data_IF_926012580318
#
_entry.id   IF_926012580318
#
_cell.length_a   1.000
_cell.length_b   1.000
_cell.length_c   1.000
_cell.angle_alpha   90.00
_cell.angle_beta   90.00
_cell.angle_gamma   90.00
#
_symmetry.space_group_name_H-M   'P 1'
#
loop_
_entity.id
_entity.type
_entity.pdbx_description
1 polymer ?
#
# COMPACT_ATOMS: atom_id res chain seq x y z
N UNK A 1 -30.01 -67.21 -34.07
CA UNK A 1 -30.26 -65.83 -33.87
C UNK A 1 -28.93 -64.97 -32.94
N UNK A 2 -27.58 -64.49 -34.03
CA UNK A 2 -26.58 -63.74 -33.44
C UNK A 2 -26.48 -62.61 -33.15
N UNK A 3 -26.13 -62.38 -31.48
CA UNK A 3 -26.01 -61.15 -31.05
C UNK A 3 -24.31 -61.28 -31.31
N UNK A 4 -24.16 -59.88 -32.62
CA UNK A 4 -23.03 -58.96 -32.13
C UNK A 4 -23.23 -57.46 -31.68
N UNK A 5 -22.54 -57.75 -30.58
CA UNK A 5 -22.32 -55.94 -29.83
C UNK A 5 -21.09 -56.19 -30.78
N UNK A 6 -20.87 -54.67 -30.76
CA UNK A 6 -19.40 -54.01 -31.13
C UNK A 6 -18.76 -54.37 -29.65
N UNK A 7 -17.50 -54.48 -29.65
CA UNK A 7 -16.12 -54.32 -28.72
C UNK A 7 -15.87 -52.36 -28.90
N UNK A 8 -16.56 -52.10 -27.54
CA UNK A 8 -16.18 -50.63 -27.44
C UNK A 8 -14.10 -51.00 -27.12
N UNK A 9 -13.27 -50.50 -27.88
CA UNK A 9 -11.87 -50.88 -27.81
C UNK A 9 -11.58 -48.85 -26.75
N UNK A 10 -11.25 -49.17 -25.85
CA UNK A 10 -10.47 -48.24 -25.20
C UNK A 10 -9.15 -48.18 -26.07
N UNK A 11 -8.68 -47.20 -26.19
CA UNK A 11 -7.23 -46.48 -26.80
C UNK A 11 -6.38 -46.62 -25.49
N UNK A 12 -5.24 -47.25 -25.84
CA UNK A 12 -4.03 -47.28 -24.67
C UNK A 12 -3.90 -45.43 -24.53
N UNK A 13 -3.35 -45.46 -23.10
CA UNK A 13 -2.90 -44.14 -23.14
C UNK A 13 -1.17 -43.83 -23.49
N UNK A 14 -1.47 -43.90 -24.93
CA UNK A 14 -0.01 -43.23 -25.14
C UNK A 14 0.74 -42.32 -24.20
N UNK A 15 2.10 -42.15 -24.22
CA UNK A 15 2.99 -40.89 -23.41
C UNK A 15 1.96 -39.88 -23.88
N UNK A 16 1.28 -39.10 -23.02
CA UNK A 16 0.70 -38.02 -23.56
C UNK A 16 1.80 -36.77 -23.57
N UNK A 17 1.40 -36.33 -25.13
CA UNK A 17 2.04 -35.03 -24.90
C UNK A 17 1.98 -33.99 -24.49
N UNK A 18 2.65 -33.71 -23.37
CA UNK A 18 2.78 -32.67 -22.56
C UNK A 18 2.02 -31.23 -23.32
N UNK A 19 0.73 -31.20 -23.24
CA UNK A 19 0.63 -29.93 -24.15
C UNK A 19 0.36 -28.66 -22.75
N UNK A 20 1.42 -27.69 -22.71
CA UNK A 20 1.27 -26.79 -21.90
C UNK A 20 0.23 -25.63 -22.22
N UNK A 21 -0.58 -25.78 -23.10
CA UNK A 21 -1.93 -25.04 -23.65
C UNK A 21 -2.88 -25.77 -22.66
N UNK A 22 -3.22 -27.18 -22.27
CA UNK A 22 -4.34 -27.83 -21.92
C UNK A 22 -4.14 -27.14 -20.39
N UNK A 23 -2.95 -26.89 -19.27
CA UNK A 23 -2.57 -27.04 -18.29
C UNK A 23 -3.08 -25.47 -17.92
N UNK A 24 -3.20 -24.25 -18.56
CA UNK A 24 -3.81 -23.09 -17.92
C UNK A 24 -5.27 -23.31 -17.98
N UNK A 25 -5.57 -23.39 -16.68
CA UNK A 25 -7.24 -23.69 -16.34
C UNK A 25 -8.11 -22.40 -16.60
N UNK A 26 -8.82 -22.66 -17.26
CA UNK A 26 -9.89 -21.85 -18.20
C UNK A 26 -10.22 -20.41 -17.16
N UNK A 27 -10.53 -20.57 -15.49
CA UNK A 27 -11.01 -19.42 -14.72
C UNK A 27 -9.95 -18.72 -14.63
N UNK A 28 -8.31 -18.97 -14.47
CA UNK A 28 -7.12 -17.89 -14.40
C UNK A 28 -7.12 -16.93 -15.89
N UNK A 29 -7.46 -17.57 -16.90
CA UNK A 29 -7.37 -16.67 -17.84
C UNK A 29 -8.81 -15.65 -18.15
N UNK A 30 -10.08 -15.88 -17.53
CA UNK A 30 -11.07 -15.12 -17.63
C UNK A 30 -10.77 -13.69 -16.43
N UNK A 31 -10.20 -14.03 -15.52
CA UNK A 31 -9.41 -13.26 -14.60
C UNK A 31 -8.71 -12.10 -14.94
N UNK A 32 -7.74 -12.30 -15.45
CA UNK A 32 -6.69 -12.05 -16.23
C UNK A 32 -7.42 -11.27 -17.33
N UNK A 33 -8.37 -11.38 -18.14
CA UNK A 33 -9.19 -10.62 -19.46
C UNK A 33 -10.03 -9.16 -18.20
N UNK A 34 -10.54 -10.08 -17.31
CA UNK A 34 -11.22 -8.53 -16.07
C UNK A 34 -10.05 -7.51 -15.84
N UNK A 35 -9.37 -8.11 -15.40
CA UNK A 35 -8.21 -7.53 -14.52
C UNK A 35 -7.36 -6.61 -15.82
N UNK A 36 -7.09 -6.89 -16.79
CA UNK A 36 -7.27 -5.97 -18.19
C UNK A 36 -7.84 -4.58 -18.24
N UNK A 37 -9.04 -4.75 -18.12
CA UNK A 37 -10.28 -3.67 -18.14
C UNK A 37 -10.04 -2.92 -17.48
N UNK A 38 -10.19 -3.21 -16.18
CA UNK A 38 -10.62 -2.81 -14.69
C UNK A 38 -9.56 -2.08 -14.30
N UNK A 39 -8.15 -2.52 -14.23
CA UNK A 39 -7.55 -1.78 -13.73
C UNK A 39 -6.98 -0.51 -14.36
N UNK A 40 -6.64 -0.38 -16.05
CA UNK A 40 -6.44 0.82 -16.46
C UNK A 40 -7.64 2.05 -16.33
N UNK A 41 -8.87 1.17 -16.27
CA UNK A 41 -10.36 2.00 -16.04
C UNK A 41 -10.36 2.89 -14.55
N UNK A 42 -10.29 1.78 -13.66
CA UNK A 42 -10.25 2.41 -12.35
C UNK A 42 -8.97 3.24 -11.61
N UNK A 43 -7.79 3.00 -12.48
CA UNK A 43 -6.89 4.05 -11.88
C UNK A 43 -6.85 5.37 -13.05
N UNK A 44 -7.31 5.51 -14.37
CA UNK A 44 -7.86 6.62 -14.81
C UNK A 44 -8.73 7.30 -14.27
N UNK A 45 -10.01 6.66 -13.71
CA UNK A 45 -11.23 7.49 -12.43
C UNK A 45 -10.57 7.59 -11.52
N UNK A 46 -9.79 7.04 -10.68
CA UNK A 46 -9.24 7.85 -9.59
C UNK A 46 -8.35 9.03 -9.75
N UNK A 47 -7.62 8.82 -10.27
CA UNK A 47 -6.85 9.60 -11.09
C UNK A 47 -7.36 11.30 -11.64
N UNK A 48 -8.56 10.94 -12.24
CA UNK A 48 -9.72 12.03 -13.21
C UNK A 48 -9.93 12.40 -11.87
N UNK A 49 -10.84 11.97 -11.10
CA UNK A 49 -11.68 11.95 -9.93
C UNK A 49 -11.02 13.12 -8.69
N UNK A 50 -9.70 12.54 -8.77
CA UNK A 50 -8.50 12.93 -7.48
C UNK A 50 -8.36 14.83 -8.18
N UNK A 51 -7.99 14.61 -9.70
CA UNK A 51 -7.45 15.95 -10.23
C UNK A 51 -8.62 17.02 -10.29
N UNK A 52 -9.95 16.57 -10.29
CA UNK A 52 -11.35 17.65 -10.67
C UNK A 52 -11.22 17.87 -9.54
N UNK A 53 -11.57 17.30 -8.61
CA UNK A 53 -11.69 17.76 -6.94
C UNK A 53 -10.41 18.63 -6.08
N UNK A 54 -9.49 18.32 -6.91
CA UNK A 54 -8.25 19.30 -6.58
C UNK A 54 -7.75 20.72 -7.14
N UNK A 55 -8.50 20.63 -8.40
CA UNK A 55 -8.42 21.56 -9.12
C UNK A 55 -9.23 22.53 -10.07
N UNK A 56 -10.32 21.69 -10.28
CA UNK A 56 -11.39 22.15 -10.66
C UNK A 56 -12.63 22.69 -9.62
N UNK A 57 -12.50 21.96 -8.80
CA UNK A 57 -13.71 22.34 -8.01
C UNK A 57 -13.74 23.11 -7.17
N UNK A 58 -14.79 24.49 -6.79
CA UNK A 58 -14.63 25.05 -5.35
C UNK A 58 -15.77 24.75 -4.50
N UNK A 59 -15.05 24.44 -3.32
CA UNK A 59 -13.75 24.71 -2.41
C UNK A 59 -12.63 23.46 -3.05
N UNK A 60 -11.46 23.61 -3.33
CA UNK A 60 -10.92 22.20 -3.68
C UNK A 60 -10.29 21.85 -2.63
N UNK A 61 -10.21 20.40 -2.62
CA UNK A 61 -9.19 20.03 -1.71
C UNK A 61 -8.32 20.32 -0.90
N UNK A 62 -7.40 21.50 -0.92
CA UNK A 62 -6.12 21.89 -0.76
C UNK A 62 -7.24 23.38 0.00
N UNK A 63 -8.40 24.08 -0.03
CA UNK A 63 -8.75 24.72 0.23
C UNK A 63 -9.78 24.47 1.59
N UNK A 64 -10.44 23.00 1.50
CA UNK A 64 -11.12 22.84 2.80
C UNK A 64 -10.08 22.51 3.61
N UNK A 65 -8.72 21.70 3.24
CA UNK A 65 -7.65 21.62 4.18
C UNK A 65 -7.15 22.85 5.44
N UNK A 66 -7.32 24.19 4.12
CA UNK A 66 -6.47 24.97 4.76
C UNK A 66 -8.01 25.62 5.60
N UNK A 67 -9.32 25.52 5.29
CA UNK A 67 -10.03 25.95 6.04
C UNK A 67 -10.55 25.40 7.41
N UNK A 68 -10.56 24.02 7.23
CA UNK A 68 -10.67 22.63 8.16
C UNK A 68 -9.07 22.33 8.45
N UNK A 69 -8.38 23.11 9.58
CA UNK A 69 -6.93 23.51 10.04
C UNK A 69 -6.90 22.45 10.85
N UNK A 70 -6.18 21.75 11.03
CA UNK A 70 -5.89 20.68 11.81
C UNK A 70 -4.36 20.32 12.77
N UNK A 71 -4.08 20.08 13.84
CA UNK A 71 -2.70 19.14 13.86
C UNK A 71 -2.17 19.10 12.92
N UNK A 72 -2.44 18.13 11.74
CA UNK A 72 -2.02 17.41 11.28
C UNK A 72 -2.31 17.49 10.16
N UNK A 73 -2.75 18.81 9.29
CA UNK A 73 -2.76 19.66 8.61
C UNK A 73 -1.22 19.64 7.27
N UNK A 74 -0.85 18.36 6.58
CA UNK A 74 0.27 18.82 5.69
C UNK A 74 0.17 20.11 4.74
N UNK A 75 1.76 20.51 4.51
CA UNK A 75 2.17 21.34 2.81
C UNK A 75 1.24 20.82 1.39
N UNK A 76 0.55 21.25 1.22
CA UNK A 76 -0.36 21.30 0.31
C UNK A 76 0.85 21.13 -1.18
N UNK A 77 1.55 21.34 -1.32
CA UNK A 77 3.49 20.90 -2.82
C UNK A 77 3.56 19.63 -2.29
N UNK A 78 4.00 19.63 -0.91
CA UNK A 78 4.68 17.83 -0.05
C UNK A 78 3.82 17.15 -0.85
N UNK A 79 2.31 16.98 -0.07
CA UNK A 79 1.80 16.16 -0.42
C UNK A 79 1.22 16.02 -1.54
N UNK A 80 1.27 17.11 -2.53
CA UNK A 80 0.42 17.25 -4.04
C UNK A 80 1.86 16.81 -4.83
N UNK A 81 2.99 16.58 -4.50
CA UNK A 81 4.30 16.23 -5.24
C UNK A 81 4.06 14.30 -4.52
N UNK A 82 3.74 13.96 -3.59
CA UNK A 82 4.04 12.51 -3.21
C UNK A 82 2.59 12.05 -4.09
N UNK A 83 1.70 12.59 -4.12
CA UNK A 83 0.10 11.65 -5.29
C UNK A 83 0.82 11.97 -6.19
N UNK A 84 1.35 12.90 -6.76
CA UNK A 84 2.01 12.73 -8.78
C UNK A 84 2.61 11.96 -8.36
N UNK A 85 3.52 11.03 -7.75
CA UNK A 85 4.71 10.36 -7.88
C UNK A 85 3.82 9.09 -8.08
N UNK A 86 3.01 8.79 -6.96
CA UNK A 86 1.99 7.76 -6.57
C UNK A 86 0.85 7.77 -8.02
N UNK A 87 0.76 8.84 -8.75
CA UNK A 87 -0.08 8.59 -9.61
C UNK A 87 0.61 8.57 -11.30
N UNK A 88 1.74 8.77 -11.05
CA UNK A 88 2.78 8.50 -12.22
C UNK A 88 3.03 6.83 -12.59
N UNK A 89 3.52 6.46 -10.73
CA UNK A 89 3.59 4.48 -10.82
C UNK A 89 2.39 4.00 -11.53
N UNK A 90 1.08 4.83 -10.77
CA UNK A 90 -0.05 3.59 -10.90
C UNK A 90 -0.53 3.61 -12.35
N UNK A 91 0.07 5.04 -13.29
CA UNK A 91 -0.01 4.80 -14.72
C UNK A 91 0.98 3.82 -15.14
N UNK A 92 1.96 3.59 -14.67
CA UNK A 92 2.93 2.78 -15.35
C UNK A 92 2.47 1.42 -15.02
N UNK A 93 2.39 0.91 -13.48
CA UNK A 93 1.52 -0.32 -13.61
C UNK A 93 0.61 -0.76 -14.25
N UNK A 94 -0.67 0.23 -14.87
CA UNK A 94 -2.08 0.20 -15.67
C UNK A 94 -1.73 -0.30 -17.43
N UNK A 95 -0.27 0.81 -17.46
CA UNK A 95 0.51 0.47 -18.88
C UNK A 95 1.03 -1.27 -18.87
N UNK A 96 1.65 -1.46 -17.80
CA UNK A 96 2.55 -3.09 -17.47
C UNK A 96 1.34 -4.15 -17.42
N UNK A 97 0.15 -3.91 -16.90
CA UNK A 97 -1.06 -4.57 -16.84
C UNK A 97 -1.13 -4.83 -18.45
N UNK A 98 -1.40 -3.75 -19.12
CA UNK A 98 -1.72 -3.64 -20.45
C UNK A 98 -0.90 -4.12 -21.52
N UNK A 99 0.47 -4.03 -21.45
CA UNK A 99 1.41 -4.73 -22.23
C UNK A 99 1.95 -5.70 -21.95
N UNK A 100 1.67 -6.63 -20.67
CA UNK A 100 1.73 -8.03 -20.24
C UNK A 100 0.57 -8.70 -21.25
N UNK A 101 -0.40 -8.21 -21.70
CA UNK A 101 -1.25 -8.79 -22.43
C UNK A 101 -0.83 -9.29 -23.94
N UNK A 102 0.42 -8.34 -24.79
CA UNK A 102 0.77 -8.88 -25.12
C UNK A 102 1.92 -10.03 -25.20
N UNK A 103 1.52 -11.11 -26.10
CA UNK A 103 2.12 -12.33 -25.79
C UNK A 103 3.96 -12.68 -25.37
N UNK A 104 4.45 -11.79 -26.10
CA UNK A 104 6.12 -11.24 -26.68
C UNK A 104 6.58 -10.80 -25.08
N UNK A 105 5.98 -10.52 -23.71
CA UNK A 105 6.41 -10.16 -22.75
C UNK A 105 6.74 -11.00 -21.28
N UNK A 106 6.06 -11.90 -21.56
CA UNK A 106 5.67 -12.87 -20.71
C UNK A 106 6.85 -13.57 -19.79
N UNK A 107 6.57 -13.11 -18.32
CA UNK A 107 7.13 -14.10 -17.49
C UNK A 107 5.63 -14.57 -16.70
N UNK A 108 5.68 -15.85 -16.57
CA UNK A 108 4.62 -16.96 -15.74
C UNK A 108 3.94 -16.35 -14.71
N UNK A 109 5.20 -16.11 -13.70
CA UNK A 109 5.28 -15.00 -12.34
C UNK A 109 4.74 -14.04 -11.70
N UNK A 110 4.88 -12.94 -13.15
CA UNK A 110 4.28 -11.67 -13.12
C UNK A 110 2.95 -11.80 -13.42
N UNK A 111 2.36 -12.96 -13.92
CA UNK A 111 0.88 -13.18 -14.54
C UNK A 111 0.07 -13.77 -13.04
N UNK A 112 0.51 -14.84 -12.76
CA UNK A 112 0.40 -15.10 -11.21
C UNK A 112 0.18 -13.70 -9.87
N UNK A 113 1.39 -13.28 -9.75
CA UNK A 113 1.18 -11.68 -8.89
C UNK A 113 0.33 -10.85 -9.54
N UNK A 114 -0.41 -11.20 -10.63
CA UNK A 114 -1.38 -9.49 -10.96
C UNK A 114 -2.43 -10.29 -10.47
N UNK A 115 -2.96 -11.63 -10.80
CA UNK A 115 -4.54 -12.30 -10.80
C UNK A 115 -4.88 -12.66 -9.00
N UNK A 116 -3.42 -13.25 -8.17
CA UNK A 116 -3.02 -13.42 -6.79
C UNK A 116 -3.21 -12.23 -6.06
N UNK A 117 -2.30 -11.85 -6.30
CA UNK A 117 -1.71 -10.53 -5.60
C UNK A 117 -2.28 -9.35 -5.49
N UNK A 118 -2.62 -8.80 -6.51
CA UNK A 118 -3.52 -7.42 -7.12
C UNK A 118 -5.05 -7.88 -7.04
N UNK A 119 -5.28 -8.80 -7.77
CA UNK A 119 -6.77 -9.02 -8.03
C UNK A 119 -7.69 -8.34 -8.28
N UNK A 120 -8.92 -8.27 -8.10
CA UNK A 120 -9.80 -7.46 -7.74
C UNK A 120 -10.62 -6.36 -6.68
N UNK A 121 -9.54 -6.86 -5.85
CA UNK A 121 -9.46 -6.19 -4.91
C UNK A 121 -8.96 -4.68 -4.78
N UNK A 122 -7.46 -4.57 -5.29
CA UNK A 122 -7.38 -3.25 -6.01
C UNK A 122 -7.73 -2.37 -6.83
N UNK A 123 -8.73 -3.11 -7.71
CA UNK A 123 -10.20 -2.50 -8.45
C UNK A 123 -10.75 -1.68 -7.92
N UNK A 124 -11.24 -2.55 -6.50
CA UNK A 124 -12.38 -2.20 -5.83
C UNK A 124 -11.84 -0.88 -4.70
N UNK A 125 -10.33 -0.82 -4.69
CA UNK A 125 -10.24 0.08 -3.13
C UNK A 125 -9.42 1.42 -4.39
N UNK A 126 -9.37 1.27 -5.84
CA UNK A 126 -9.25 2.44 -6.55
C UNK A 126 -10.40 3.46 -7.50
N UNK A 127 -11.59 2.29 -7.08
CA UNK A 127 -13.06 2.75 -7.06
C UNK A 127 -13.29 3.92 -5.94
N UNK A 128 -13.33 2.57 -4.75
CA UNK A 128 -13.76 3.45 -3.61
C UNK A 128 -12.99 5.05 -3.49
N UNK A 129 -11.33 4.87 -3.79
CA UNK A 129 -10.89 5.83 -3.81
C UNK A 129 -11.13 7.15 -4.96
N UNK A 130 -12.15 6.82 -6.03
CA UNK A 130 -12.50 7.64 -6.95
C UNK A 130 -13.61 8.54 -6.19
N UNK A 131 -14.54 7.86 -5.43
CA UNK A 131 -15.64 8.32 -4.71
C UNK A 131 -14.98 8.87 -3.50
N UNK A 132 -14.35 8.68 -2.84
CA UNK A 132 -13.47 9.76 -1.85
C UNK A 132 -13.34 11.20 -1.90
N UNK A 133 -12.60 11.69 -2.94
CA UNK A 133 -12.48 13.11 -2.91
C UNK A 133 -13.88 14.03 -3.75
N UNK A 134 -15.03 13.09 -4.16
CA UNK A 134 -16.53 13.66 -4.74
C UNK A 134 -16.74 14.09 -3.09
N UNK A 135 -17.51 12.71 -2.21
CA UNK A 135 -17.60 12.88 -0.71
C UNK A 135 -16.61 14.21 -0.09
N UNK A 136 -15.52 14.45 -0.10
CA UNK A 136 -15.28 15.13 0.41
C UNK A 136 -14.91 16.49 0.23
N UNK A 137 -15.41 16.56 -1.44
CA UNK A 137 -15.75 17.80 -1.93
C UNK A 137 -16.75 18.31 -1.44
N UNK A 138 -18.01 17.45 -1.17
CA UNK A 138 -19.29 18.02 -0.43
C UNK A 138 -19.16 18.47 0.90
N UNK A 139 -18.15 18.21 1.54
CA UNK A 139 -18.30 18.40 3.06
C UNK A 139 -18.97 17.31 4.11
N UNK A 140 -18.94 16.11 3.15
CA UNK A 140 -19.02 14.87 3.85
C UNK A 140 -18.88 14.10 4.27
N UNK A 141 -18.21 14.87 5.42
CA UNK A 141 -16.19 14.30 6.38
C UNK A 141 -16.74 13.02 6.44
N UNK A 142 -17.79 12.24 7.09
CA UNK A 142 -17.57 11.07 8.38
C UNK A 142 -17.71 9.89 6.78
N UNK A 143 -18.75 9.71 5.59
CA UNK A 143 -18.96 9.44 4.85
C UNK A 143 -17.71 9.05 3.98
N UNK A 144 -16.74 10.26 3.90
CA UNK A 144 -15.33 10.18 3.08
C UNK A 144 -14.57 9.60 3.86
N UNK A 145 -14.39 9.89 5.28
CA UNK A 145 -13.28 8.97 6.39
C UNK A 145 -13.74 7.78 6.51
N UNK A 146 -15.38 7.33 6.66
CA UNK A 146 -15.60 5.55 6.28
C UNK A 146 -15.11 4.95 5.18
N UNK A 147 -15.33 5.63 4.05
CA UNK A 147 -15.34 5.37 2.75
C UNK A 147 -13.47 5.20 2.48
N UNK A 148 -12.59 5.68 3.21
CA UNK A 148 -11.01 5.90 2.76
C UNK A 148 -10.80 4.86 3.74
N UNK A 149 -11.28 4.65 5.33
CA UNK A 149 -11.08 3.41 6.00
C UNK A 149 -11.22 1.81 5.37
N UNK A 150 -12.40 1.94 4.01
CA UNK A 150 -12.64 0.90 3.77
C UNK A 150 -11.68 0.98 2.36
N UNK A 151 -11.12 1.92 1.73
CA UNK A 151 -9.96 1.76 0.66
C UNK A 151 -8.70 1.21 1.41
N UNK A 152 -8.39 2.09 2.67
CA UNK A 152 -6.94 1.77 3.45
C UNK A 152 -6.76 0.10 3.92
N UNK A 153 -8.37 -0.38 4.36
CA UNK A 153 -8.39 -2.17 4.48
C UNK A 153 -7.44 -2.97 3.44
N UNK A 154 -8.48 -2.57 2.14
CA UNK A 154 -8.45 -3.13 0.98
C UNK A 154 -6.97 -2.91 0.44
N UNK A 155 -6.38 -1.88 0.80
CA UNK A 155 -4.79 -1.24 0.36
C UNK A 155 -4.14 -2.33 1.17
N UNK A 156 -4.27 -2.91 2.42
CA UNK A 156 -3.72 -3.18 3.25
C UNK A 156 -3.81 -5.16 3.01
N UNK A 157 -4.54 -5.29 2.55
CA UNK A 157 -4.82 -6.75 1.89
C UNK A 157 -3.99 -7.10 0.83
N UNK A 158 -4.13 -6.06 -0.11
CA UNK A 158 -3.48 -6.01 -1.30
C UNK A 158 -2.31 -6.16 -1.03
N UNK A 159 -1.28 -5.25 -0.43
CA UNK A 159 -0.03 -5.57 0.21
C UNK A 159 0.46 -6.60 1.18
N UNK A 160 -0.36 -7.23 1.65
CA UNK A 160 -0.44 -8.59 2.24
C UNK A 160 -0.05 -9.58 1.40
N UNK A 161 -1.28 -9.96 0.32
CA UNK A 161 -1.28 -10.75 -0.76
C UNK A 161 0.05 -10.71 -1.62
N UNK A 162 0.47 -9.23 -1.66
CA UNK A 162 1.68 -9.82 -2.44
C UNK A 162 2.47 -9.70 -1.73
N UNK A 163 2.80 -9.19 -0.36
CA UNK A 163 3.68 -10.50 0.47
C UNK A 163 4.05 -12.03 0.43
N UNK A 164 2.63 -12.54 0.67
CA UNK A 164 2.68 -13.74 0.64
C UNK A 164 2.80 -14.35 -1.12
N UNK A 165 2.48 -14.01 -2.19
CA UNK A 165 2.49 -14.63 -3.36
C UNK A 165 3.60 -14.04 -3.91
N UNK A 166 4.05 -12.97 -3.86
CA UNK A 166 5.18 -12.64 -4.74
C UNK A 166 6.17 -11.66 -4.12
N UNK A 167 7.08 -12.04 -2.76
CA UNK A 167 8.08 -11.23 -2.13
C UNK A 167 8.78 -10.28 -3.15
N UNK A 168 8.63 -9.17 -2.54
CA UNK A 168 9.57 -7.53 -2.96
C UNK A 168 11.00 -7.96 -3.07
N UNK A 169 11.35 -8.27 -4.54
CA UNK A 169 12.81 -7.92 -4.71
C UNK A 169 13.27 -7.09 -5.88
N UNK A 170 14.22 -6.00 -5.46
CA UNK A 170 14.58 -5.09 -6.33
C UNK A 170 15.85 -6.37 -7.50
N UNK A 171 17.18 -6.75 -6.58
CA UNK A 171 17.87 -7.29 -7.39
C UNK A 171 17.34 -8.43 -8.69
N UNK A 172 16.17 -8.96 -8.78
CA UNK A 172 15.50 -10.18 -9.36
C UNK A 172 14.60 -9.36 -9.90
N UNK A 173 13.72 -8.86 -9.60
CA UNK A 173 12.36 -8.02 -9.98
C UNK A 173 12.42 -7.06 -10.35
N UNK A 174 12.81 -6.23 -10.77
CA UNK A 174 13.05 -4.69 -11.00
C UNK A 174 11.57 -4.14 -11.10
N UNK A 175 11.17 -4.09 -12.07
CA UNK A 175 9.95 -3.65 -12.94
C UNK A 175 8.48 -4.12 -12.12
N UNK A 176 8.59 -5.44 -11.58
CA UNK A 176 7.49 -5.97 -11.01
C UNK A 176 7.49 -5.11 -9.40
N UNK A 177 8.95 -4.59 -8.93
CA UNK A 177 8.96 -3.61 -7.95
C UNK A 177 8.67 -2.91 -7.97
N UNK A 178 8.97 -1.75 -9.13
CA UNK A 178 8.99 -0.83 -9.29
C UNK A 178 7.20 0.00 -9.41
N UNK A 179 6.66 -1.00 -10.52
CA UNK A 179 5.31 -0.62 -10.85
C UNK A 179 4.50 -1.22 -10.05
N UNK A 180 4.63 -2.56 -9.38
CA UNK A 180 3.52 -3.34 -8.42
C UNK A 180 3.52 -2.85 -6.94
N UNK A 181 4.73 -2.80 -6.91
CA UNK A 181 5.11 -2.64 -5.15
C UNK A 181 5.52 -1.17 -4.69
N UNK A 182 6.04 -0.57 -5.08
CA UNK A 182 6.18 0.71 -4.82
C UNK A 182 4.46 1.64 -4.59
N UNK A 183 3.86 1.52 -5.89
CA UNK A 183 2.46 2.53 -6.26
C UNK A 183 1.94 1.83 -4.87
N UNK A 184 1.30 0.99 -4.78
CA UNK A 184 0.57 0.11 -3.61
C UNK A 184 1.12 0.04 -2.24
N UNK A 185 2.49 0.35 -2.36
CA UNK A 185 3.09 0.55 -0.81
C UNK A 185 2.90 2.33 -0.51
N UNK A 186 3.49 3.20 -1.64
CA UNK A 186 3.00 4.68 -1.64
C UNK A 186 1.92 5.08 -1.21
N UNK A 187 1.03 4.57 -1.79
CA UNK A 187 -0.31 4.74 -2.04
C UNK A 187 -0.83 4.54 -0.19
N UNK A 188 -0.64 3.40 0.09
CA UNK A 188 -0.87 2.58 1.51
C UNK A 188 -0.25 3.56 2.49
N UNK A 189 0.64 3.98 2.62
CA UNK A 189 1.87 4.97 3.28
C UNK A 189 1.07 5.99 3.43
N UNK A 190 0.57 6.86 2.57
CA UNK A 190 0.22 7.93 2.86
C UNK A 190 -1.02 7.98 3.45
N UNK A 191 -1.97 7.07 2.92
CA UNK A 191 -3.72 7.20 3.34
C UNK A 191 -3.30 6.63 5.06
N UNK A 192 -2.40 5.72 5.46
CA UNK A 192 -2.04 5.39 7.20
C UNK A 192 -1.58 6.80 7.50
N UNK A 193 -0.96 7.49 7.09
CA UNK A 193 0.16 8.09 7.78
C UNK A 193 -0.62 9.75 7.82
N UNK A 194 -1.02 10.11 6.62
CA UNK A 194 -1.79 11.71 6.28
C UNK A 194 -3.22 11.36 6.39
N UNK A 195 -3.81 10.27 5.12
CA UNK A 195 -5.08 10.82 5.17
C UNK A 195 -5.97 10.50 6.09
N UNK A 196 -5.98 9.26 6.73
CA UNK A 196 -6.85 9.21 7.33
C UNK A 196 -6.85 9.64 8.75
N UNK A 197 -5.72 9.70 9.23
CA UNK A 197 -5.77 10.78 10.45
C UNK A 197 -5.86 12.13 10.19
N UNK A 198 -5.71 12.41 9.45
CA UNK A 198 -6.50 14.34 9.02
C UNK A 198 -8.20 14.21 8.60
N UNK A 199 -8.86 12.82 8.05
CA UNK A 199 -9.90 12.78 7.60
C UNK A 199 -10.60 12.41 9.01
N UNK A 200 -10.37 11.64 9.91
CA UNK A 200 -11.19 11.27 11.02
C UNK A 200 -10.79 12.81 12.23
N UNK A 201 -9.78 13.74 12.41
CA UNK A 201 -9.69 14.97 13.03
C UNK A 201 -10.68 15.28 12.65
N UNK A 202 -10.95 16.03 10.67
CA UNK A 202 -12.02 16.67 10.69
C UNK A 202 -13.36 16.47 10.79
N UNK A 203 -13.66 14.76 10.22
CA UNK A 203 -14.94 14.58 10.91
C UNK A 203 -15.20 13.93 12.44
N UNK A 204 -14.24 14.65 13.61
CA UNK A 204 -14.60 14.59 14.89
C UNK A 204 -14.68 16.05 15.32
N UNK A 205 -14.70 17.03 14.84
CA UNK A 205 -14.48 18.57 14.21
C UNK A 205 -13.53 18.86 15.25
N UNK A 206 -11.98 18.53 15.45
CA UNK A 206 -10.82 18.97 16.52
C UNK A 206 -10.13 19.55 14.73
N UNK A 207 -10.51 20.62 14.72
CA UNK A 207 -10.07 21.59 14.17
C UNK A 207 -9.98 23.03 15.07
N UNK A 208 -9.36 23.96 13.87
CA UNK A 208 -9.48 25.41 14.29
C UNK A 208 -10.49 25.84 13.56
N UNK A 209 -11.52 26.83 14.41
CA UNK A 209 -12.59 27.53 13.62
C UNK A 209 -11.97 28.30 12.39
N UNK A 210 -13.13 27.92 10.98
CA UNK A 210 -12.71 28.48 10.19
C UNK A 210 -13.08 30.48 10.22
N UNK A 211 -14.27 30.70 11.57
CA UNK A 211 -14.21 31.97 11.60
C UNK A 211 -13.95 32.91 13.23
N UNK A 212 -13.59 32.34 13.43
CA UNK A 212 -12.89 32.68 14.46
C UNK A 212 -11.62 32.59 14.64
N UNK A 213 -10.68 31.58 14.48
CA UNK A 213 -9.58 31.20 13.99
C UNK A 213 -8.99 30.83 15.82
N UNK A 214 -9.77 30.39 16.68
CA UNK A 214 -9.49 29.74 18.20
C UNK A 214 -9.86 27.80 18.07
N UNK A 215 -9.50 27.47 18.73
CA UNK A 215 -9.17 26.21 18.40
C UNK A 215 -10.40 26.09 19.74
N UNK A 216 -10.99 24.28 19.60
CA UNK A 216 -11.84 24.02 19.92
C UNK A 216 -11.88 24.08 21.95
N UNK A 217 -12.83 24.21 22.41
CA UNK A 217 -12.60 24.60 24.09
C UNK A 217 -11.74 23.59 24.58
N UNK A 218 -11.74 21.93 23.95
CA UNK A 218 -10.87 20.86 24.46
C UNK A 218 -9.73 20.80 24.12
N UNK A 219 -8.94 21.38 23.28
CA UNK A 219 -7.61 21.57 22.66
C UNK A 219 -6.55 20.54 23.30
N UNK A 220 -6.44 21.22 24.37
CA UNK A 220 -5.11 20.75 25.37
C UNK A 220 -5.34 18.81 25.39
N UNK A 221 -6.53 18.49 25.67
CA UNK A 221 -6.91 17.20 25.77
C UNK A 221 -7.10 16.24 24.37
N UNK A 222 -7.80 17.04 23.01
CA UNK A 222 -7.02 16.49 21.64
C UNK A 222 -6.25 16.43 21.14
N UNK A 223 -5.13 17.31 21.76
CA UNK A 223 -3.98 17.33 21.41
C UNK A 223 -2.97 15.93 21.87
N UNK A 224 -3.25 15.72 22.68
CA UNK A 224 -2.78 14.30 23.71
C UNK A 224 -3.16 13.27 22.89
N UNK A 225 -4.71 13.01 22.90
CA UNK A 225 -5.29 11.66 22.17
C UNK A 225 -3.90 11.83 20.32
N UNK A 226 -4.12 13.22 19.87
CA UNK A 226 -3.57 13.03 18.49
C UNK A 226 -2.08 12.68 18.63
N UNK A 227 -1.61 13.06 19.68
CA UNK A 227 0.11 12.80 20.06
C UNK A 227 0.29 11.34 20.22
N UNK A 228 -0.82 10.71 20.91
CA UNK A 228 -1.30 8.87 20.92
C UNK A 228 -1.28 8.23 19.99
N UNK A 229 -2.10 8.89 18.96
CA UNK A 229 -2.54 8.26 17.15
C UNK A 229 -1.42 8.56 16.72
N UNK A 230 -0.93 9.41 16.67
CA UNK A 230 0.46 9.83 15.69
C UNK A 230 1.58 8.47 16.34
N UNK A 231 1.71 8.45 17.58
CA UNK A 231 2.87 8.13 18.57
C UNK A 231 2.86 6.56 17.87
N UNK A 232 1.49 5.67 17.81
CA UNK A 232 0.98 4.59 17.65
C UNK A 232 1.39 4.72 15.93
N UNK A 233 0.72 4.68 15.43
CA UNK A 233 1.07 5.00 13.91
C UNK A 233 2.53 4.87 13.16
N UNK A 234 3.56 5.69 14.01
CA UNK A 234 4.85 5.85 13.94
C UNK A 234 5.63 4.46 14.46
N UNK A 235 4.85 4.15 15.39
CA UNK A 235 5.35 2.87 15.83
C UNK A 235 4.99 1.73 15.15
N UNK A 236 3.70 1.83 14.51
CA UNK A 236 3.11 0.47 14.02
C UNK A 236 3.83 0.68 12.50
N UNK A 237 4.32 1.69 11.55
CA UNK A 237 5.08 2.29 10.06
C UNK A 237 6.62 1.34 10.80
N UNK A 238 7.38 1.93 11.81
CA UNK A 238 8.56 1.65 11.77
C UNK A 238 8.60 -0.04 12.26
N UNK A 239 7.37 -1.15 12.86
CA UNK A 239 7.24 -2.11 13.01
C UNK A 239 7.96 -2.88 11.75
N UNK A 240 6.63 -2.64 11.25
CA UNK A 240 6.67 -2.94 9.74
C UNK A 240 7.52 -2.97 9.00
N UNK A 241 8.50 -1.88 8.39
CA UNK A 241 9.98 -0.90 7.86
C UNK A 241 10.69 -2.40 8.69
N UNK A 242 10.92 -2.73 10.04
CA UNK A 242 11.65 -3.60 10.82
C UNK A 242 11.38 -5.01 10.70
N UNK A 243 10.20 -5.79 10.31
CA UNK A 243 9.93 -6.79 9.68
C UNK A 243 10.19 -7.02 8.06
N UNK A 244 9.32 -6.03 7.50
CA UNK A 244 9.92 -5.94 5.97
C UNK A 244 11.17 -5.75 5.52
N UNK A 245 12.01 -5.22 5.85
CA UNK A 245 13.40 -4.35 5.72
C UNK A 245 12.94 -3.57 4.76
N UNK A 246 11.44 -2.77 4.59
CA UNK A 246 11.40 -1.74 3.57
C UNK A 246 11.57 -0.83 3.48
N UNK A 247 12.58 -0.37 2.68
CA UNK A 247 13.41 1.16 2.56
C UNK A 247 12.13 1.98 2.21
N UNK A 248 11.06 1.59 0.64
CA UNK A 248 10.65 2.61 0.26
C UNK A 248 9.07 3.01 1.27
N UNK A 249 8.80 1.97 2.38
CA UNK A 249 7.92 2.44 3.28
C UNK A 249 8.67 3.55 4.17
N UNK A 250 10.04 3.44 4.30
CA UNK A 250 10.64 4.45 5.52
C UNK A 250 10.73 5.32 5.07
N UNK A 251 11.54 5.62 3.32
CA UNK A 251 11.66 7.07 2.84
C UNK A 251 10.24 7.46 2.99
N UNK A 252 9.15 6.91 2.82
CA UNK A 252 7.93 7.34 2.60
C UNK A 252 7.24 8.04 3.89
N UNK A 253 6.95 7.03 5.01
CA UNK A 253 7.34 7.59 6.20
C UNK A 253 8.13 9.06 6.45
N UNK A 254 9.23 9.35 5.96
CA UNK A 254 10.09 10.20 6.54
C UNK A 254 9.72 11.39 5.41
N UNK A 255 9.65 11.37 4.23
CA UNK A 255 8.72 12.35 3.66
C UNK A 255 7.65 12.91 4.30
N UNK A 256 6.61 12.01 4.04
CA UNK A 256 5.35 12.78 4.46
C UNK A 256 5.53 13.14 6.07
N UNK A 257 6.04 12.81 6.86
CA UNK A 257 6.56 13.55 7.98
C UNK A 257 7.02 15.34 8.26
N UNK A 258 7.85 15.13 7.08
CA UNK A 258 8.23 16.27 6.78
C UNK A 258 7.12 16.90 5.90
N UNK A 259 6.53 16.82 5.37
CA UNK A 259 5.19 17.15 5.01
C UNK A 259 4.08 17.53 5.87
N UNK A 260 4.40 17.37 6.95
CA UNK A 260 3.58 17.23 8.53
C UNK A 260 3.96 18.26 8.92
N UNK A 261 5.32 18.26 8.84
CA UNK A 261 5.87 19.47 9.96
C UNK A 261 5.79 20.94 9.23
N UNK A 262 6.74 20.77 7.61
CA UNK A 262 6.69 22.03 7.12
C UNK A 262 4.62 22.12 6.41
N UNK A 263 4.49 24.03 7.31
CA UNK A 263 2.62 23.92 6.77
C UNK A 263 2.81 25.12 6.11
N UNK A 264 2.07 25.54 5.41
CA UNK A 264 1.22 26.80 4.13
C UNK A 264 1.14 27.55 5.71
N UNK A 265 0.88 27.48 6.55
CA UNK A 265 0.73 28.80 7.98
C UNK A 265 1.59 28.75 8.50
N UNK A 266 2.68 28.25 8.62
CA UNK A 266 4.11 28.36 9.35
C UNK A 266 4.47 27.37 10.20
N UNK A 267 5.49 26.90 10.28
CA UNK A 267 6.20 25.80 11.11
C UNK A 267 5.91 25.92 12.50
N UNK A 268 6.25 27.27 12.56
CA UNK A 268 6.68 27.81 14.41
C UNK A 268 5.73 27.91 15.11
N UNK A 269 4.33 28.41 14.48
CA UNK A 269 3.28 27.99 15.14
C UNK A 269 2.27 27.06 15.30
N UNK A 270 2.64 26.18 14.61
CA UNK A 270 2.34 24.55 14.97
C UNK A 270 3.13 24.30 16.29
N UNK A 271 4.36 24.18 15.98
CA UNK A 271 5.01 23.74 17.22
C UNK A 271 5.09 24.59 18.55
N UNK A 272 4.49 25.90 18.61
CA UNK A 272 3.90 26.32 19.46
C UNK A 272 2.58 25.92 20.31
N UNK A 273 1.78 25.49 19.27
CA UNK A 273 0.32 24.92 19.80
C UNK A 273 0.50 23.57 19.98
N UNK A 274 0.86 22.78 19.80
CA UNK A 274 1.33 21.21 19.66
C UNK A 274 2.60 20.88 19.91
N UNK A 275 3.52 21.11 21.04
CA UNK A 275 4.93 20.59 20.72
C UNK A 275 5.05 18.94 20.96
N UNK A 276 4.08 18.72 21.72
CA UNK A 276 3.89 16.87 21.29
C UNK A 276 3.72 16.27 20.25
N UNK A 277 2.88 16.64 19.44
CA UNK A 277 2.43 16.21 18.06
C UNK A 277 3.84 16.06 17.62
N UNK A 278 4.30 17.18 17.57
CA UNK A 278 5.63 17.64 16.76
C UNK A 278 6.56 16.30 17.00
N UNK A 279 6.98 16.31 18.26
CA UNK A 279 7.93 15.24 18.92
C UNK A 279 7.52 13.76 18.29
N UNK A 280 6.34 13.92 18.50
CA UNK A 280 5.90 12.36 18.14
C UNK A 280 6.18 12.06 16.59
N UNK A 281 5.60 12.99 15.49
CA UNK A 281 6.32 12.67 14.24
C UNK A 281 7.71 12.94 14.23
N UNK A 282 8.56 13.82 14.61
CA UNK A 282 10.24 13.52 14.43
C UNK A 282 10.48 12.25 14.70
N UNK A 283 9.88 11.34 16.40
CA UNK A 283 10.28 10.32 16.66
C UNK A 283 9.78 8.78 15.97
N UNK A 284 8.76 9.15 15.57
CA UNK A 284 7.91 8.44 14.57
C UNK A 284 8.75 7.96 13.33
N UNK A 285 9.31 9.07 12.56
CA UNK A 285 10.53 9.25 11.52
C UNK A 285 11.38 8.87 11.81
N UNK A 286 12.05 9.24 13.54
CA UNK A 286 13.62 8.34 13.34
C UNK A 286 13.27 7.38 13.94
N UNK A 287 12.08 6.39 14.09
CA UNK A 287 11.93 5.15 14.58
C UNK A 287 12.26 4.47 13.48
N UNK A 288 11.22 4.63 12.37
CA UNK A 288 11.35 4.12 10.87
C UNK A 288 12.94 3.75 10.57
N UNK A 289 13.82 4.93 10.75
CA UNK A 289 15.01 4.76 10.08
C UNK A 289 15.84 4.06 11.22
N UNK A 290 15.90 4.16 12.49
CA UNK A 290 16.37 3.13 13.32
C UNK A 290 16.16 1.81 13.14
N UNK A 291 15.27 1.61 13.00
CA UNK A 291 14.51 0.22 12.66
C UNK A 291 14.66 -0.71 11.94
N UNK A 292 14.84 0.45 10.27
CA UNK A 292 15.77 -0.34 9.15
C UNK A 292 17.23 -0.77 9.74
N UNK A 293 18.00 0.45 9.89
CA UNK A 293 19.21 0.20 10.46
C UNK A 293 19.31 -1.28 10.94
N UNK A 294 18.61 -1.70 11.87
CA UNK A 294 18.78 -2.56 12.88
C UNK A 294 17.60 -4.21 12.41
N UNK A 295 17.13 -3.91 11.50
CA UNK A 295 16.59 -4.88 10.62
C UNK A 295 18.20 -5.76 9.79
N UNK A 296 18.96 -4.42 9.17
CA UNK A 296 20.42 -5.29 8.56
C UNK A 296 20.93 -5.75 9.55
N UNK A 297 21.29 -4.98 11.04
CA UNK A 297 22.52 -5.90 12.18
C UNK A 297 21.72 -7.10 12.52
N UNK A 298 20.52 -7.15 12.90
CA UNK A 298 19.94 -8.48 13.55
C UNK A 298 19.95 -9.36 12.40
N UNK A 299 20.25 -9.29 11.03
CA UNK A 299 20.49 -10.44 9.81
C UNK A 299 21.83 -10.56 9.53
N UNK A 300 22.50 -9.59 9.80
CA UNK A 300 23.95 -10.20 10.29
C UNK A 300 24.84 -10.90 11.13
N UNK A 301 24.12 -10.71 12.52
CA UNK A 301 23.74 -12.02 13.72
C UNK A 301 23.63 -12.87 13.18
N UNK A 302 22.20 -13.27 12.33
CA UNK A 302 21.51 -14.58 12.68
C UNK A 302 23.32 -15.12 11.43
N UNK A 303 23.51 -14.64 10.42
CA UNK A 303 24.16 -15.23 9.45
C UNK A 303 25.59 -15.69 9.52
N UNK A 304 26.08 -14.77 11.14
CA UNK A 304 27.32 -15.51 11.61
C UNK A 304 26.90 -16.05 12.85
N UNK A 305 25.91 -16.64 13.20
CA UNK A 305 25.35 -18.17 14.58
C UNK A 305 25.62 -19.55 13.41
N UNK A 306 26.98 -20.12 13.33
CA UNK A 306 27.56 -21.16 13.09
C UNK A 306 26.90 -21.95 14.04
N UNK A 307 25.60 -23.02 13.71
CA UNK A 307 24.93 -23.99 14.61
C UNK A 307 26.40 -25.19 14.16
N UNK A 308 26.74 -25.41 15.50
CA UNK A 308 27.74 -26.31 15.86
C UNK A 308 26.55 -27.14 15.68
N UNK A 309 26.50 -28.43 15.21
CA UNK A 309 26.19 -29.26 14.86
C UNK A 309 26.92 -30.33 15.88
N UNK A 310 26.32 -30.64 17.18
CA UNK A 310 26.80 -31.31 18.13
C UNK A 310 27.76 -32.61 17.34
N UNK A 311 29.21 -32.62 18.12
CA UNK A 311 29.83 -34.15 17.30
C UNK A 311 29.33 -35.65 17.80
N UNK A 312 28.27 -35.32 18.44
CA UNK A 312 28.10 -36.72 19.17
C UNK A 312 27.44 -37.60 18.36
N UNK A 313 26.80 -36.97 17.17
CA UNK A 313 26.28 -38.46 16.27
C UNK A 313 27.30 -39.12 14.98
N UNK A 314 28.64 -38.84 15.18
CA UNK A 314 29.64 -39.30 14.39
C UNK A 314 29.84 -40.49 14.85
N UNK A 315 29.74 -40.99 15.97
CA UNK A 315 30.31 -42.31 17.14
C UNK A 315 29.76 -43.21 16.60
N UNK A 316 28.34 -43.42 16.06
CA UNK A 316 27.72 -44.69 16.21
C UNK A 316 27.31 -45.25 15.05
N UNK A 317 27.84 -45.50 14.04
CA UNK A 317 28.70 -46.40 13.16
C UNK A 317 29.46 -47.21 13.11
N UNK A 318 29.19 -48.71 13.89
CA UNK A 318 29.88 -49.80 14.44
C UNK A 318 30.45 -50.41 13.19
N UNK A 319 31.60 -50.63 12.39
CA UNK A 319 32.50 -50.55 11.83
C UNK A 319 32.14 -52.40 11.45
N UNK A 320 30.86 -53.03 10.78
CA UNK A 320 31.00 -54.51 10.69
C UNK A 320 31.94 -55.18 9.78
N UNK A 321 32.96 -55.66 10.20
CA UNK A 321 33.78 -56.63 9.33
C UNK A 321 32.93 -57.65 9.34
#
# INVERSE_FOLDING_TARGET
>A
MNNNNPAYTHPSPGPAAYDPAADIIPVEQNDIIRLKIFVPLATLTAMFSNLVCALLIEPSMGDINDRYYTLLTPSKILVGFYWMVIFACQFGMAFMVVCTSNQRYRTEETKQTFVHAIGMTYVVALFGFALWPIFWAAELFVVATALLLVVFLLMTYTLHSIWKHSPPSFTSKPFSFIFIYIPVQLFQTILFTVDLPQSILISLKWYRSPIDHTWEKHFSTHAWITFGVVLLIGVANAFAVYRAKDLIRMLAVVYLSIGLLINSKGTLQKVADAPQVITALIAGAAACVVCFIASFVDFGSRRNRIILLDEDEREEEPIQR
#
